data_IF_335355230523
#
_entry.id   IF_335355230523
#
_cell.length_a   1.000
_cell.length_b   1.000
_cell.length_c   1.000
_cell.angle_alpha   90.00
_cell.angle_beta   90.00
_cell.angle_gamma   90.00
#
_symmetry.space_group_name_H-M   'P 1'
#
loop_
_entity.id
_entity.type
_entity.pdbx_description
1 polymer ?
#
# COMPACT_ATOMS: atom_id res chain seq x y z
N UNK A 1 3.93 1.18 -33.22
CA UNK A 1 4.19 -0.25 -32.80
C UNK A 1 4.69 0.07 -30.61
N UNK A 2 3.77 0.05 -30.15
CA UNK A 2 3.70 -0.24 -28.48
C UNK A 2 2.43 -0.44 -27.67
N UNK A 3 1.34 -0.93 -28.36
CA UNK A 3 -0.20 -1.26 -27.86
C UNK A 3 -0.16 -2.01 -26.77
N UNK A 4 0.50 -2.81 -27.40
CA UNK A 4 0.79 -4.32 -26.65
C UNK A 4 1.04 -4.94 -24.88
N UNK A 5 1.74 -3.39 -24.38
CA UNK A 5 2.55 -3.62 -23.25
C UNK A 5 1.06 -3.06 -21.77
N UNK A 6 0.20 -2.54 -22.07
CA UNK A 6 -0.40 -1.91 -21.44
C UNK A 6 -1.47 -3.14 -20.84
N UNK A 7 -1.76 -3.96 -21.08
CA UNK A 7 -2.45 -4.87 -20.45
C UNK A 7 -1.81 -6.40 -19.45
N UNK A 8 -0.85 -6.47 -19.40
CA UNK A 8 0.30 -6.74 -18.31
C UNK A 8 0.89 -5.77 -17.31
N UNK A 9 0.36 -4.87 -17.30
CA UNK A 9 1.06 -3.67 -16.30
C UNK A 9 -0.51 -3.72 -15.58
N UNK A 10 -1.60 -3.52 -15.96
CA UNK A 10 -3.12 -3.62 -14.74
C UNK A 10 -2.92 -5.14 -14.37
N UNK A 11 -2.60 -6.24 -14.78
CA UNK A 11 -2.56 -7.46 -13.87
C UNK A 11 -1.43 -7.65 -13.23
N UNK A 12 -0.75 -6.29 -13.02
CA UNK A 12 0.76 -7.07 -11.88
C UNK A 12 0.49 -5.42 -11.39
N UNK A 13 -1.07 -4.89 -10.82
CA UNK A 13 -1.15 -3.56 -9.78
C UNK A 13 -1.55 -4.17 -8.15
N UNK A 14 -0.73 -3.72 -7.58
CA UNK A 14 -0.78 -3.96 -6.20
C UNK A 14 -2.41 -3.49 -6.08
N UNK A 15 -2.61 -2.22 -6.37
CA UNK A 15 -3.68 -1.66 -6.46
C UNK A 15 -5.20 -2.35 -7.00
N UNK A 16 -4.87 -2.99 -7.93
CA UNK A 16 -6.30 -3.42 -8.65
C UNK A 16 -6.25 -4.86 -7.91
N UNK A 17 -4.87 -5.53 -7.35
CA UNK A 17 -5.25 -6.95 -7.13
C UNK A 17 -5.70 -6.14 -5.39
N UNK A 18 -5.44 -5.65 -4.50
CA UNK A 18 -6.16 -5.07 -3.68
C UNK A 18 -7.66 -4.61 -3.56
N UNK A 19 -8.17 -4.91 -4.22
CA UNK A 19 -9.81 -4.64 -4.98
C UNK A 19 -10.25 -6.04 -5.05
N UNK A 20 -9.68 -7.36 -5.48
CA UNK A 20 -9.98 -8.58 -5.91
C UNK A 20 -10.79 -9.22 -4.77
N UNK A 21 -11.56 -10.14 -5.24
CA UNK A 21 -12.52 -11.29 -4.02
C UNK A 21 -11.15 -11.62 -3.25
N UNK A 22 -11.57 -11.80 -2.14
CA UNK A 22 -10.83 -12.27 -0.50
C UNK A 22 -10.22 -13.71 -0.97
N UNK A 23 -10.61 -14.65 -1.77
CA UNK A 23 -10.08 -15.92 -1.63
C UNK A 23 -8.93 -15.86 -2.66
N UNK A 24 -9.10 -14.55 -3.60
CA UNK A 24 -8.31 -14.80 -4.66
C UNK A 24 -6.49 -13.84 -4.02
N UNK A 25 -7.17 -12.92 -3.33
CA UNK A 25 -5.92 -11.72 -2.42
C UNK A 25 -5.41 -13.08 -1.95
N UNK A 26 -5.52 -13.66 -0.95
CA UNK A 26 -4.77 -14.43 0.07
C UNK A 26 -4.15 -15.88 -0.81
N UNK A 27 -4.82 -16.12 -2.16
CA UNK A 27 -3.64 -17.01 -3.07
C UNK A 27 -2.71 -16.00 -2.90
N UNK A 28 -2.75 -15.27 -3.38
CA UNK A 28 -1.51 -14.39 -3.98
C UNK A 28 -0.55 -13.76 -2.91
N UNK A 29 -1.50 -13.41 -1.63
CA UNK A 29 -0.71 -13.18 -0.46
C UNK A 29 0.06 -14.91 -0.25
N UNK A 30 -0.61 -16.00 -0.07
CA UNK A 30 0.45 -16.53 0.14
C UNK A 30 1.50 -17.38 -0.62
N UNK A 31 1.16 -17.06 -1.99
CA UNK A 31 2.54 -17.27 -2.61
C UNK A 31 3.62 -16.63 -3.07
N UNK A 32 3.11 -15.42 -2.42
CA UNK A 32 3.81 -13.78 -2.75
C UNK A 32 4.19 -13.03 -3.69
N UNK A 33 4.08 -12.04 -3.24
CA UNK A 33 3.99 -10.61 -4.66
C UNK A 33 4.91 -10.40 -4.91
N UNK A 34 5.42 -10.16 -6.62
CA UNK A 34 6.15 -9.59 -6.96
C UNK A 34 7.04 -8.39 -6.44
N UNK A 35 7.97 -8.18 -5.85
CA UNK A 35 8.83 -6.93 -5.55
C UNK A 35 8.91 -5.62 -5.87
N UNK A 36 8.56 -5.70 -7.54
CA UNK A 36 8.13 -4.65 -8.39
C UNK A 36 6.28 -4.45 -7.91
N UNK A 37 5.51 -4.62 -7.50
CA UNK A 37 4.58 -4.38 -6.93
C UNK A 37 4.99 -3.48 -5.58
N UNK A 38 5.74 -3.38 -4.45
CA UNK A 38 6.07 -2.66 -3.86
C UNK A 38 6.55 -1.73 -4.05
N UNK A 39 7.48 -1.39 -5.63
CA UNK A 39 7.93 -0.01 -6.01
C UNK A 39 6.57 0.52 -6.76
N UNK A 40 5.90 -0.05 -7.00
CA UNK A 40 4.38 0.91 -7.68
C UNK A 40 3.73 1.48 -6.77
N UNK A 41 3.67 0.97 -5.21
CA UNK A 41 3.01 1.61 -4.25
C UNK A 41 4.19 3.00 -3.75
N UNK A 42 5.02 2.59 -3.57
CA UNK A 42 6.56 3.76 -3.22
C UNK A 42 6.35 4.80 -4.16
N UNK A 43 6.24 4.69 -5.66
CA UNK A 43 6.67 5.66 -7.14
C UNK A 43 4.99 6.36 -6.85
N UNK A 44 3.93 5.77 -6.86
CA UNK A 44 2.14 6.14 -6.64
C UNK A 44 2.84 7.21 -5.42
N UNK A 45 2.93 7.47 -4.05
CA UNK A 45 3.19 7.88 -2.93
C UNK A 45 4.06 8.89 -3.31
N UNK A 46 5.18 8.96 -4.36
CA UNK A 46 6.21 9.92 -4.52
C UNK A 46 7.64 9.71 -3.90
N UNK A 47 7.54 8.24 -3.09
CA UNK A 47 8.71 7.55 -1.68
C UNK A 47 9.70 6.85 -2.40
N UNK A 48 11.13 6.79 -2.26
CA UNK A 48 12.09 5.98 -2.53
C UNK A 48 11.33 4.70 -1.49
N UNK A 49 12.07 3.23 -2.63
CA UNK A 49 11.75 2.06 -1.97
C UNK A 49 12.33 2.09 -0.57
N UNK A 50 13.09 2.24 -0.30
CA UNK A 50 13.83 2.61 1.31
C UNK A 50 12.87 3.14 2.05
N UNK A 51 12.35 4.01 1.83
CA UNK A 51 10.99 5.23 3.07
C UNK A 51 9.96 4.04 3.45
N UNK A 52 9.64 3.66 1.80
CA UNK A 52 8.31 2.97 2.26
C UNK A 52 9.00 1.73 3.50
N UNK A 53 9.59 1.03 2.91
CA UNK A 53 10.43 -0.23 3.62
C UNK A 53 10.33 0.16 5.42
N UNK A 54 10.88 0.98 5.45
CA UNK A 54 11.30 1.64 6.52
C UNK A 54 9.77 1.73 7.43
N UNK A 55 9.13 2.14 6.90
CA UNK A 55 7.65 2.43 7.49
C UNK A 55 6.70 1.20 7.29
N UNK A 56 7.05 0.23 6.68
CA UNK A 56 6.10 -0.96 6.85
C UNK A 56 7.32 -1.93 7.61
N UNK A 57 8.41 -1.71 8.45
CA UNK A 57 9.36 -2.71 8.84
C UNK A 57 9.73 -3.97 8.14
N UNK A 58 9.91 -3.47 6.86
CA UNK A 58 10.63 -4.20 5.91
C UNK A 58 12.15 -4.11 5.68
N UNK A 59 13.02 -4.75 5.82
CA UNK A 59 14.49 -4.73 5.80
C UNK A 59 14.61 -4.49 4.24
N UNK A 60 15.28 -3.19 4.12
CA UNK A 60 15.73 -2.70 2.49
C UNK A 60 16.29 -3.37 1.89
N UNK A 61 17.44 -4.36 2.36
CA UNK A 61 18.51 -5.73 1.49
C UNK A 61 17.59 -6.88 1.47
N UNK A 62 16.06 -7.08 1.99
CA UNK A 62 15.22 -7.92 1.44
C UNK A 62 14.80 -7.89 0.19
N UNK A 63 14.16 -6.73 0.13
CA UNK A 63 13.77 -6.09 -1.27
C UNK A 63 14.81 -5.89 -2.43
N UNK A 64 16.40 -5.28 -2.04
CA UNK A 64 17.19 -5.51 -3.21
C UNK A 64 17.31 -7.03 -3.39
N UNK A 65 17.41 -7.58 -2.88
CA UNK A 65 18.07 -9.68 -2.92
C UNK A 65 16.50 -10.16 -3.51
N UNK A 66 15.24 -9.58 -3.08
CA UNK A 66 14.28 -10.28 -4.13
C UNK A 66 13.81 -9.72 -5.15
N UNK A 67 14.41 -8.56 -5.87
CA UNK A 67 14.92 -7.57 -6.98
C UNK A 67 15.60 -8.65 -7.91
N UNK A 68 17.19 -8.52 -7.17
CA UNK A 68 18.38 -9.11 -8.52
C UNK A 68 17.97 -10.56 -8.12
N UNK A 69 16.72 -11.35 -7.68
CA UNK A 69 16.39 -12.74 -7.75
C UNK A 69 15.44 -12.72 -8.40
N UNK A 70 14.71 -12.32 -8.86
CA UNK A 70 13.04 -12.29 -9.14
C UNK A 70 12.22 -13.26 -8.31
N UNK A 71 12.79 -13.33 -7.31
CA UNK A 71 11.81 -14.16 -5.83
C UNK A 71 11.31 -13.30 -5.43
N UNK A 72 9.54 -13.59 -4.96
CA UNK A 72 8.51 -13.15 -4.88
C UNK A 72 8.65 -12.81 -2.84
N UNK A 73 8.34 -11.67 -2.75
CA UNK A 73 7.98 -10.84 -0.90
C UNK A 73 7.81 -12.44 -0.68
N UNK A 74 7.86 -12.29 0.81
CA UNK A 74 7.04 -13.16 2.19
C UNK A 74 5.26 -12.89 1.53
N UNK A 75 4.63 -13.74 2.81
CA UNK A 75 3.31 -13.42 2.54
C UNK A 75 3.29 -12.31 3.21
N UNK A 76 4.13 -12.21 4.70
CA UNK A 76 3.64 -11.10 5.82
C UNK A 76 4.71 -9.34 4.76
N UNK A 77 5.44 -9.66 4.13
CA UNK A 77 5.79 -8.67 3.13
C UNK A 77 4.87 -8.26 2.08
N UNK A 78 4.14 -9.32 1.45
CA UNK A 78 2.83 -8.90 0.63
C UNK A 78 1.54 -8.60 0.92
N UNK A 79 1.40 -9.15 2.47
CA UNK A 79 -0.16 -8.57 3.11
C UNK A 79 0.30 -7.02 3.27
N UNK A 80 1.60 -6.61 3.84
CA UNK A 80 1.31 -5.41 4.00
C UNK A 80 1.87 -4.26 2.65
N UNK A 81 2.20 -5.37 1.75
CA UNK A 81 1.63 -3.76 0.85
C UNK A 81 0.72 -4.07 0.22
N UNK A 82 -0.28 -4.97 0.18
CA UNK A 82 -1.55 -5.11 -0.29
C UNK A 82 -2.65 -3.76 0.97
N UNK A 83 -1.89 -3.84 1.80
CA UNK A 83 -2.64 -3.13 3.08
C UNK A 83 -2.45 -1.67 2.63
N UNK A 84 -1.24 -0.78 2.26
CA UNK A 84 -1.33 0.44 1.97
C UNK A 84 -1.93 -0.03 0.33
N UNK A 85 -2.00 -0.27 -0.12
CA UNK A 85 -2.63 -0.81 -1.73
C UNK A 85 -4.08 0.19 -1.40
N UNK A 86 -4.80 -1.29 -0.50
CA UNK A 86 -6.31 -1.09 -0.10
C UNK A 86 -6.21 0.71 0.77
N UNK A 87 -5.46 1.01 1.67
CA UNK A 87 -5.77 2.28 2.32
C UNK A 87 -5.65 3.57 0.95
N UNK A 88 -4.87 3.01 -0.11
CA UNK A 88 -4.46 4.62 -0.76
C UNK A 88 -5.78 4.36 -1.89
N UNK A 89 -6.42 3.34 -1.96
CA UNK A 89 -7.64 2.91 -2.81
C UNK A 89 -8.99 3.80 -2.12
N UNK A 90 -9.11 3.44 -0.77
CA UNK A 90 -10.02 4.22 -0.17
C UNK A 90 -9.91 5.64 0.21
N UNK A 91 -8.42 6.15 0.33
CA UNK A 91 -8.50 7.39 0.19
C UNK A 91 -8.70 8.43 -0.95
N UNK A 92 -8.93 7.84 -2.22
CA UNK A 92 -9.04 8.42 -3.14
C UNK A 92 -10.45 8.80 -3.45
N UNK A 93 -11.19 8.44 -2.02
CA UNK A 93 -12.50 8.64 -2.26
C UNK A 93 -12.54 10.31 -1.52
N UNK A 94 -11.46 10.31 -0.85
CA UNK A 94 -11.46 12.19 -0.12
C UNK A 94 -10.61 12.75 -1.32
N UNK A 95 -9.16 12.54 -1.22
CA UNK A 95 -8.50 13.16 -2.55
C UNK A 95 -8.26 12.77 -3.81
N UNK A 96 -8.18 14.04 -4.86
CA UNK A 96 -8.46 13.86 -6.18
C UNK A 96 -6.74 13.28 -6.70
N UNK A 97 -6.03 13.73 -5.93
CA UNK A 97 -4.61 13.32 -6.38
C UNK A 97 -3.92 12.19 -5.54
N UNK A 98 -2.70 11.40 -5.65
CA UNK A 98 -1.86 10.48 -5.39
C UNK A 98 -0.90 11.24 -4.62
N UNK A 99 -0.37 12.40 -5.11
CA UNK A 99 0.31 13.61 -4.15
C UNK A 99 -0.39 13.72 -2.53
N UNK A 100 -1.85 13.99 -2.59
CA UNK A 100 -2.67 14.57 -1.76
C UNK A 100 -2.91 13.54 -0.72
N UNK A 101 -2.79 12.30 -1.40
CA UNK A 101 -2.72 10.95 -0.69
C UNK A 101 -1.86 10.82 0.26
N UNK A 102 -0.53 10.85 -0.54
CA UNK A 102 0.67 11.10 0.30
C UNK A 102 1.05 11.77 0.84
N UNK A 103 0.54 13.44 0.75
CA UNK A 103 0.71 14.54 2.08
C UNK A 103 0.22 14.28 3.17
N UNK A 104 -1.07 13.67 2.69
CA UNK A 104 -2.12 13.43 4.28
C UNK A 104 -1.66 11.61 4.91
N UNK A 105 -0.95 10.51 4.36
CA UNK A 105 -0.67 9.43 4.69
C UNK A 105 0.54 9.83 5.75
N UNK A 106 1.63 11.11 5.50
CA UNK A 106 2.36 11.26 5.85
C UNK A 106 2.40 12.81 7.18
N UNK A 107 1.28 13.49 7.10
CA UNK A 107 0.76 14.00 8.31
C UNK A 107 -0.15 13.51 9.68
N UNK A 108 0.69 13.69 10.35
CA UNK A 108 0.19 13.56 12.12
C UNK A 108 -1.18 13.94 12.07
N UNK A 109 -2.00 12.81 12.65
CA UNK A 109 -3.38 12.89 13.00
C UNK A 109 -3.40 12.79 14.48
N UNK A 110 -4.36 13.45 15.12
CA UNK A 110 -4.70 13.80 16.52
C UNK A 110 -5.32 12.72 17.09
N UNK A 111 -6.57 12.11 16.02
CA UNK A 111 -7.25 11.24 16.33
C UNK A 111 -6.58 9.33 16.35
N UNK A 112 -5.33 9.72 15.91
CA UNK A 112 -3.83 8.34 15.64
C UNK A 112 -3.41 8.39 16.87
N UNK A 113 -3.35 9.42 18.18
CA UNK A 113 -2.66 9.87 18.93
C UNK A 113 -1.01 10.43 18.48
N UNK A 114 -1.43 11.50 17.60
CA UNK A 114 -0.57 12.36 17.16
C UNK A 114 0.63 11.18 15.68
N UNK A 115 0.28 9.99 15.68
CA UNK A 115 1.21 9.63 14.76
C UNK A 115 0.80 9.87 13.16
N UNK A 116 1.25 9.68 11.82
CA UNK A 116 0.82 9.80 10.63
C UNK A 116 0.21 8.29 10.19
N UNK A 117 -0.72 8.37 9.30
CA UNK A 117 -1.37 6.81 9.41
C UNK A 117 -0.24 6.15 8.70
N UNK A 118 0.61 6.42 7.62
CA UNK A 118 1.79 5.69 7.40
C UNK A 118 2.40 4.90 8.19
N UNK A 119 2.59 5.62 9.42
CA UNK A 119 3.32 4.72 10.66
C UNK A 119 2.46 3.85 11.26
N UNK A 120 1.45 3.97 11.09
CA UNK A 120 0.19 2.91 11.70
C UNK A 120 0.26 1.34 10.49
N UNK A 121 0.72 1.68 9.38
CA UNK A 121 0.47 0.32 8.33
C UNK A 121 1.40 -0.81 8.24
N UNK A 122 1.79 -0.95 9.18
CA UNK A 122 3.03 -2.16 9.88
C UNK A 122 2.19 -3.30 10.33
N UNK A 123 0.95 -2.86 10.75
CA UNK A 123 0.57 -3.93 11.25
C UNK A 123 -1.02 -3.51 10.98
N UNK A 124 -1.81 -4.57 10.76
CA UNK A 124 -3.25 -5.03 10.40
C UNK A 124 -3.74 -4.21 11.84
N UNK A 125 -3.39 -4.18 13.01
CA UNK A 125 -4.56 -3.66 14.02
C UNK A 125 -4.30 -1.82 13.43
N UNK A 126 -3.49 -1.59 13.42
CA UNK A 126 -3.02 0.13 12.87
C UNK A 126 -3.61 0.43 11.64
N UNK A 127 -3.68 -0.44 10.59
CA UNK A 127 -4.55 -0.41 9.61
C UNK A 127 -5.96 -0.18 9.63
N UNK A 128 -6.22 -0.83 10.82
CA UNK A 128 -7.84 -0.70 10.87
C UNK A 128 -8.02 0.74 11.45
N UNK A 129 -7.78 1.21 12.45
CA UNK A 129 -7.75 2.94 12.69
C UNK A 129 -7.41 3.41 11.50
N UNK A 130 -6.34 2.95 10.78
CA UNK A 130 -6.06 4.23 9.45
C UNK A 130 -8.11 4.49 8.49
N UNK A 131 -8.07 2.76 8.37
CA UNK A 131 -9.17 2.79 7.59
C UNK A 131 -10.62 3.38 8.21
N UNK A 132 -11.03 3.27 9.74
CA UNK A 132 -11.58 3.92 10.81
C UNK A 132 -11.34 5.45 10.31
N UNK A 133 -10.88 6.17 10.22
CA UNK A 133 -10.27 7.60 10.09
C UNK A 133 -10.96 7.66 8.94
N UNK A 134 -10.46 7.29 7.46
CA UNK A 134 -10.79 7.23 6.15
C UNK A 134 -12.25 7.70 6.28
N UNK A 135 -13.34 6.61 6.81
CA UNK A 135 -14.32 5.88 6.73
C UNK A 135 -15.34 7.63 7.47
N UNK A 136 -14.55 7.90 8.40
CA UNK A 136 -15.00 9.38 9.41
C UNK A 136 -15.20 10.55 8.65
N UNK A 137 -13.88 10.65 7.85
CA UNK A 137 -13.92 11.57 7.05
C UNK A 137 -14.65 11.89 6.01
N UNK A 138 -15.09 10.70 5.31
CA UNK A 138 -15.37 10.58 3.72
C UNK A 138 -17.03 10.96 4.56
N UNK A 139 -17.50 10.10 5.69
CA UNK A 139 -19.33 10.55 5.84
C UNK A 139 -19.05 11.90 6.73
N UNK A 140 -18.20 12.71 6.69
CA UNK A 140 -18.50 14.28 7.49
C UNK A 140 -18.86 14.01 9.10
N UNK A 141 -18.38 12.47 9.47
CA UNK A 141 -18.18 12.50 10.85
C UNK A 141 -17.29 12.50 12.32
N UNK A 142 -17.64 14.36 12.33
CA UNK A 142 -16.53 14.55 13.27
C UNK A 142 -18.00 14.48 14.50
N UNK A 143 -17.65 13.77 15.12
CA UNK A 143 -17.79 14.40 17.45
C UNK A 143 -17.39 14.97 17.62
#
# INVERSE_FOLDING_TARGET
MSHLAHAGMYMQSAFVLAERPVPEVLARIRHGLPASMFDQIAATLGLSTSVLAAKLGIARRTLIRKHGTGAPLSSEASEKVLRVARICNLARALFATDEAISQWLFKADSTLGNAAPIDLLDTELGAREVEALVRSLSHGQFV
#
